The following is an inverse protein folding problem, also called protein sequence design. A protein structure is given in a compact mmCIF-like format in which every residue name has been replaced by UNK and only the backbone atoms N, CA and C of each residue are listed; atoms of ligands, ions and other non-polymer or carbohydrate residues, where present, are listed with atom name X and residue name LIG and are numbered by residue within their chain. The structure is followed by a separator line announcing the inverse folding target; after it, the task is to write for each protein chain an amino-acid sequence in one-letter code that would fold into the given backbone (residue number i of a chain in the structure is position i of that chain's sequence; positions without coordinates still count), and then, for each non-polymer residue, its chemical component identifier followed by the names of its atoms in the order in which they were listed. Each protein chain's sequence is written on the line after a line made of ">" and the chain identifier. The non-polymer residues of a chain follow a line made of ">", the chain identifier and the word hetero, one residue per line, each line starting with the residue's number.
data_IF_595089902668
#
_entry.id   IF_595089902668
#
_cell.length_a   1.000
_cell.length_b   1.000
_cell.length_c   1.000
_cell.angle_alpha   90.00
_cell.angle_beta   90.00
_cell.angle_gamma   90.00
#
_symmetry.space_group_name_H-M   'P 1'
#
loop_
_entity.id
_entity.type
_entity.pdbx_description
1 polymer ?
#
# COMPACT_ATOMS: atom_id res chain seq x y z
N UNK A 1 28.61 -4.51 -44.61
CA UNK A 1 28.15 -3.04 -44.17
C UNK A 1 27.96 -3.08 -42.88
N UNK A 2 29.04 -2.62 -42.46
CA UNK A 2 29.64 -2.23 -40.74
C UNK A 2 28.87 -0.70 -40.66
N UNK A 3 27.41 -0.77 -40.02
CA UNK A 3 27.05 0.64 -39.20
C UNK A 3 28.21 1.40 -38.59
N UNK A 4 28.20 2.43 -38.27
CA UNK A 4 29.14 3.21 -37.80
C UNK A 4 29.11 3.18 -36.67
N UNK A 5 29.58 3.30 -35.20
CA UNK A 5 29.41 3.33 -33.91
C UNK A 5 28.22 4.52 -33.86
N UNK A 6 28.17 5.76 -34.20
CA UNK A 6 27.39 6.93 -34.08
C UNK A 6 25.90 6.25 -34.35
N UNK A 7 26.12 5.63 -35.75
CA UNK A 7 24.27 5.32 -35.90
C UNK A 7 23.79 4.44 -34.98
N UNK A 8 24.30 3.36 -34.36
CA UNK A 8 24.22 2.38 -33.18
C UNK A 8 24.08 2.91 -32.29
N UNK A 9 24.50 4.11 -31.94
CA UNK A 9 24.30 4.77 -30.26
C UNK A 9 23.12 5.83 -30.85
N UNK A 10 22.46 5.84 -31.50
CA UNK A 10 21.59 6.94 -32.02
C UNK A 10 20.06 6.19 -32.02
N UNK A 11 20.50 4.85 -32.75
CA UNK A 11 19.46 3.93 -33.03
C UNK A 11 19.14 3.26 -31.36
N UNK A 12 20.03 3.02 -30.41
CA UNK A 12 19.87 2.67 -29.25
C UNK A 12 19.30 4.09 -28.11
N UNK A 13 19.76 5.36 -28.46
CA UNK A 13 18.71 6.13 -27.70
C UNK A 13 17.33 6.43 -28.28
N UNK A 14 17.28 6.27 -29.61
CA UNK A 14 15.76 6.38 -30.04
C UNK A 14 14.76 5.10 -29.22
N UNK A 15 15.09 3.69 -29.77
CA UNK A 15 14.93 3.02 -28.71
C UNK A 15 14.78 2.70 -27.19
N UNK A 16 15.42 3.67 -26.48
CA UNK A 16 15.04 3.99 -25.07
C UNK A 16 14.44 4.94 -24.76
N UNK A 17 14.27 6.20 -25.80
CA UNK A 17 13.31 7.28 -25.56
C UNK A 17 11.79 6.62 -25.46
N UNK A 18 11.15 5.85 -26.95
CA UNK A 18 10.15 4.89 -27.02
C UNK A 18 9.60 4.03 -25.81
N UNK A 19 10.80 3.37 -25.58
CA UNK A 19 10.39 2.38 -23.90
C UNK A 19 9.72 3.98 -22.73
N UNK A 20 10.65 5.25 -22.23
CA UNK A 20 10.47 5.51 -21.51
C UNK A 20 8.99 6.09 -22.09
N UNK A 21 8.77 6.80 -23.06
CA UNK A 21 7.14 7.29 -23.40
C UNK A 21 6.23 5.81 -23.56
N UNK A 22 6.18 4.58 -23.62
CA UNK A 22 5.61 3.79 -23.55
C UNK A 22 5.28 3.58 -21.85
N UNK A 23 6.54 3.40 -21.04
CA UNK A 23 6.51 3.41 -19.06
C UNK A 23 5.54 4.51 -18.70
N UNK A 24 5.25 5.98 -19.39
CA UNK A 24 5.01 6.81 -18.77
C UNK A 24 3.22 6.99 -19.62
N UNK A 25 2.85 6.24 -20.73
CA UNK A 25 1.55 6.29 -20.62
C UNK A 25 1.06 5.39 -19.95
N UNK A 26 1.85 4.24 -19.91
CA UNK A 26 1.25 3.05 -18.17
C UNK A 26 0.53 3.40 -17.24
N UNK A 27 1.92 4.75 -16.43
CA UNK A 27 1.94 5.53 -15.48
C UNK A 27 0.67 6.30 -15.58
N UNK A 28 -0.07 6.83 -16.83
CA UNK A 28 -1.03 7.53 -17.09
C UNK A 28 -2.55 6.98 -16.79
N UNK A 29 -2.04 5.70 -16.96
CA UNK A 29 -3.28 4.47 -16.76
C UNK A 29 -3.39 4.33 -15.38
N UNK A 30 -2.47 4.26 -14.76
CA UNK A 30 -2.48 3.83 -13.53
C UNK A 30 -3.06 4.97 -12.61
N UNK A 31 -2.75 6.25 -13.17
CA UNK A 31 -3.22 7.27 -12.41
C UNK A 31 -4.90 7.88 -12.58
N UNK A 32 -5.44 7.03 -14.30
CA UNK A 32 -6.69 7.19 -14.24
C UNK A 32 -7.63 6.02 -13.32
N UNK A 33 -6.92 4.84 -13.08
CA UNK A 33 -7.42 3.99 -12.03
C UNK A 33 -7.04 4.15 -10.74
N UNK A 34 -6.31 5.26 -10.30
CA UNK A 34 -6.09 5.59 -9.02
C UNK A 34 -7.50 6.72 -8.66
N UNK A 35 -7.71 7.66 -9.72
CA UNK A 35 -8.70 8.30 -9.83
C UNK A 35 -10.01 7.92 -10.02
N UNK A 36 -10.38 7.21 -10.58
CA UNK A 36 -11.32 6.10 -10.63
C UNK A 36 -11.97 5.39 -9.10
N UNK A 37 -10.93 5.41 -8.40
CA UNK A 37 -11.19 4.39 -6.81
C UNK A 37 -10.66 5.72 -6.00
N UNK A 38 -10.71 6.94 -5.90
CA UNK A 38 -10.92 8.08 -5.18
C UNK A 38 -9.20 8.23 -4.56
N UNK A 39 -8.37 7.80 -5.61
CA UNK A 39 -6.82 8.29 -5.12
C UNK A 39 -6.24 8.72 -5.78
N UNK A 40 -4.93 9.25 -5.76
CA UNK A 40 -4.13 10.12 -6.68
C UNK A 40 -2.59 9.19 -6.67
N UNK A 41 -1.94 8.76 -8.08
CA UNK A 41 -0.88 8.16 -7.82
C UNK A 41 0.59 9.21 -7.15
N UNK A 42 0.50 9.82 -6.72
CA UNK A 42 0.86 10.68 -5.53
C UNK A 42 0.61 10.32 -4.11
N UNK A 43 -0.06 9.78 -3.65
CA UNK A 43 0.04 8.77 -3.31
C UNK A 43 0.69 7.82 -2.32
N UNK A 44 1.20 7.32 -3.59
CA UNK A 44 2.56 6.47 -3.91
C UNK A 44 3.82 6.83 -3.61
N UNK A 45 4.29 6.41 -2.18
CA UNK A 45 5.47 6.87 -2.04
C UNK A 45 6.71 5.34 -2.12
N UNK A 46 7.56 5.80 -3.32
CA UNK A 46 8.59 4.66 -3.55
C UNK A 46 10.25 5.23 -3.39
N UNK A 47 11.23 4.49 -2.37
CA UNK A 47 12.16 5.14 -2.52
C UNK A 47 12.43 6.48 -2.13
N UNK A 48 11.21 6.79 -0.87
CA UNK A 48 11.40 8.11 -0.88
C UNK A 48 10.67 9.51 -1.66
N UNK A 49 10.40 9.27 -2.60
CA UNK A 49 9.93 10.26 -3.93
C UNK A 49 8.40 9.42 -4.25
N UNK A 50 7.99 10.32 -4.96
CA UNK A 50 6.06 10.20 -5.14
C UNK A 50 5.97 11.01 -6.31
N UNK A 51 7.27 11.56 -7.06
CA UNK A 51 7.42 12.59 -8.39
C UNK A 51 7.39 11.31 -9.33
N UNK A 52 6.70 10.26 -9.49
CA UNK A 52 7.02 9.23 -10.49
C UNK A 52 7.12 9.09 -11.76
N UNK A 53 6.56 10.48 -12.52
CA UNK A 53 6.97 10.78 -14.15
C UNK A 53 8.16 11.16 -14.25
N UNK A 54 8.67 12.06 -12.97
CA UNK A 54 10.08 12.64 -13.08
C UNK A 54 11.41 11.85 -13.27
N UNK A 55 11.10 10.67 -11.98
CA UNK A 55 11.40 9.55 -11.54
C UNK A 55 12.47 8.82 -12.91
N UNK A 56 10.71 8.46 -13.72
CA UNK A 56 11.35 7.52 -15.44
C UNK A 56 12.42 8.53 -15.87
N UNK A 57 11.96 9.68 -16.43
CA UNK A 57 12.58 10.84 -16.62
C UNK A 57 14.32 10.73 -16.59
N UNK A 58 14.26 10.81 -15.26
CA UNK A 58 16.16 10.58 -14.69
C UNK A 58 16.38 9.21 -14.90
N UNK A 59 16.22 8.00 -14.90
CA UNK A 59 16.70 6.88 -15.10
C UNK A 59 17.61 6.69 -16.36
N UNK A 60 18.27 6.18 -16.33
CA UNK A 60 19.54 6.44 -17.29
C UNK A 60 19.63 4.66 -17.53
N UNK A 61 18.80 3.51 -17.25
CA UNK A 61 19.09 2.34 -18.46
C UNK A 61 17.45 1.75 -18.23
N UNK A 62 16.48 0.91 -18.99
CA UNK A 62 15.80 0.19 -19.49
C UNK A 62 15.76 -0.85 -18.50
N UNK A 63 16.57 -1.36 -17.79
CA UNK A 63 16.58 -2.48 -16.75
C UNK A 63 16.51 -1.40 -14.82
N UNK A 64 16.88 -0.43 -14.57
CA UNK A 64 16.14 0.51 -14.11
C UNK A 64 15.12 0.75 -13.65
N UNK A 65 14.87 1.18 -14.73
CA UNK A 65 13.03 1.45 -15.01
C UNK A 65 12.10 0.58 -14.99
N UNK A 66 12.40 -0.75 -15.37
CA UNK A 66 11.70 -1.80 -15.14
C UNK A 66 12.01 -2.21 -14.12
N UNK A 67 12.93 -2.17 -13.50
CA UNK A 67 12.54 -2.50 -12.06
C UNK A 67 12.12 -1.87 -10.45
N UNK A 68 11.99 -0.69 -11.32
CA UNK A 68 11.63 0.66 -10.51
C UNK A 68 9.78 0.25 -10.98
N UNK A 69 9.67 0.27 -12.01
CA UNK A 69 8.16 0.05 -12.62
C UNK A 69 7.50 -2.04 -11.46
N UNK A 70 8.37 -2.74 -11.46
CA UNK A 70 7.56 -3.77 -11.16
C UNK A 70 7.33 -3.34 -9.38
N UNK A 71 8.70 -2.71 -8.61
CA UNK A 71 8.36 -2.08 -7.43
C UNK A 71 6.73 -1.49 -7.18
N UNK A 72 6.91 -0.20 -8.19
CA UNK A 72 5.84 0.40 -8.05
C UNK A 72 4.66 0.02 -8.52
N UNK A 73 4.73 -1.33 -9.32
CA UNK A 73 3.14 -2.53 -9.40
C UNK A 73 2.78 -2.70 -8.09
N UNK A 74 3.53 -3.53 -7.82
CA UNK A 74 3.26 -4.20 -6.34
C UNK A 74 3.34 -3.53 -5.38
N UNK A 75 3.12 -2.02 -5.04
CA UNK A 75 3.00 -1.04 -4.23
C UNK A 75 1.78 -0.68 -4.57
N UNK A 76 1.31 -0.23 -5.83
CA UNK A 76 0.19 0.45 -6.23
C UNK A 76 -0.85 -0.95 -6.40
N UNK A 77 -0.41 -1.67 -6.61
CA UNK A 77 -1.58 -3.02 -6.27
C UNK A 77 -2.23 -3.16 -4.89
N UNK A 78 -1.22 -3.16 -4.20
CA UNK A 78 -1.42 -3.28 -2.61
C UNK A 78 -2.24 -2.29 -2.09
N UNK A 79 -2.33 -0.91 -2.05
CA UNK A 79 -2.92 0.17 -2.04
C UNK A 79 -4.52 0.29 -2.74
N UNK A 80 -4.35 -0.25 -3.83
CA UNK A 80 -5.37 0.32 -5.09
C UNK A 80 -6.53 -1.28 -4.86
N UNK A 81 -5.74 -2.08 -4.85
CA UNK A 81 -6.64 -3.50 -5.14
C UNK A 81 -8.13 -3.52 -3.64
N UNK A 82 -7.56 -3.12 -2.89
CA UNK A 82 -8.65 -3.03 -1.52
C UNK A 82 -9.59 -2.01 -1.85
N UNK A 83 -9.19 -0.87 -2.35
CA UNK A 83 -10.07 0.20 -2.77
C UNK A 83 -11.00 -0.40 -4.08
N UNK A 84 -10.55 -1.26 -5.16
CA UNK A 84 -11.06 -1.87 -6.13
C UNK A 84 -12.41 -2.95 -5.68
N UNK A 85 -11.86 -3.87 -4.71
CA UNK A 85 -12.43 -4.96 -3.74
C UNK A 85 -13.80 -4.44 -3.52
N UNK A 86 -13.59 -3.26 -2.65
CA UNK A 86 -14.83 -2.35 -1.57
C UNK A 86 -15.66 -1.89 -2.92
N UNK A 87 -14.86 -0.93 -4.01
CA UNK A 87 -15.87 -0.55 -4.41
C UNK A 87 -17.65 -1.79 -5.62
N UNK A 88 -16.99 -2.94 -5.22
CA UNK A 88 -18.12 -3.75 -6.08
C UNK A 88 -18.88 -4.31 -4.45
N UNK A 89 -18.71 -4.04 -3.66
CA UNK A 89 -19.24 -4.47 -2.57
C UNK A 89 -19.95 -3.67 -1.99
N UNK A 90 -21.39 -3.20 -1.17
CA UNK A 90 -21.34 -2.11 -0.36
C UNK A 90 -21.06 -2.55 0.98
N UNK A 91 -21.21 -4.34 1.32
CA UNK A 91 -20.92 -4.58 2.73
C UNK A 91 -19.24 -4.04 2.83
N UNK A 92 -18.71 -4.58 2.30
CA UNK A 92 -17.16 -4.54 2.16
C UNK A 92 -17.10 -3.02 1.99
N UNK A 93 -17.66 -1.93 1.27
CA UNK A 93 -17.44 -0.84 2.00
C UNK A 93 -17.51 -0.47 3.30
N UNK A 94 -19.01 -0.52 3.80
CA UNK A 94 -19.41 -0.22 4.98
C UNK A 94 -18.62 -0.76 6.13
N UNK A 95 -17.97 -2.33 6.11
CA UNK A 95 -17.01 -2.91 6.97
C UNK A 95 -15.45 -1.99 7.09
N UNK A 96 -15.20 -2.04 5.82
CA UNK A 96 -13.83 -0.96 5.59
C UNK A 96 -13.89 0.44 6.25
N UNK A 97 -14.73 1.34 6.10
CA UNK A 97 -15.08 2.35 6.63
C UNK A 97 -15.61 2.35 8.16
N UNK A 98 -16.06 1.40 8.88
CA UNK A 98 -16.29 1.00 9.89
C UNK A 98 -15.38 0.59 10.81
N UNK A 99 -13.77 -0.06 10.10
CA UNK A 99 -12.77 0.12 10.74
C UNK A 99 -12.26 1.17 10.46
N UNK A 100 -11.88 2.05 9.36
CA UNK A 100 -11.47 3.27 9.38
C UNK A 100 -11.38 4.29 10.63
N UNK A 101 -13.15 4.39 10.44
CA UNK A 101 -13.55 5.14 11.72
C UNK A 101 -13.35 4.36 12.97
N UNK A 102 -13.67 3.29 13.53
CA UNK A 102 -13.04 3.04 14.83
C UNK A 102 -11.37 2.52 14.78
N UNK A 103 -10.43 2.90 14.17
CA UNK A 103 -9.06 2.00 13.71
C UNK A 103 -8.55 2.28 15.27
N UNK A 104 -8.73 3.72 16.17
CA UNK A 104 -8.10 3.75 17.30
C UNK A 104 -8.58 3.16 18.53
N UNK A 105 -9.64 1.96 18.47
CA UNK A 105 -10.67 1.52 19.39
C UNK A 105 -10.52 0.21 19.13
N UNK A 106 -10.89 -1.04 20.06
CA UNK A 106 -10.75 -2.31 20.22
C UNK A 106 -11.42 -2.79 19.26
N UNK A 107 -11.57 -3.05 17.90
CA UNK A 107 -12.35 -3.60 16.72
C UNK A 107 -12.84 -5.36 17.18
N UNK A 108 -14.52 -5.78 17.04
CA UNK A 108 -14.61 -6.39 16.96
C UNK A 108 -15.05 -7.03 15.63
N UNK A 109 -14.97 -8.17 14.74
CA UNK A 109 -15.87 -8.83 14.07
C UNK A 109 -17.42 -8.80 14.02
N UNK A 110 -17.96 -8.92 15.42
CA UNK A 110 -19.44 -8.78 15.77
C UNK A 110 -19.66 -7.96 15.70
N UNK A 111 -19.15 -6.00 16.05
CA UNK A 111 -19.54 -4.53 15.77
C UNK A 111 -19.33 -4.64 14.88
N UNK A 112 -18.72 -4.58 13.08
CA UNK A 112 -18.66 -4.62 12.08
C UNK A 112 -19.62 -5.15 11.57
N UNK A 113 -19.90 -6.99 12.14
CA UNK A 113 -21.07 -7.77 11.42
C UNK A 113 -22.65 -6.59 11.72
N UNK A 114 -22.71 -6.35 13.00
CA UNK A 114 -23.65 -5.63 13.56
C UNK A 114 -24.00 -4.28 12.08
N UNK A 115 -23.12 -3.66 12.48
CA UNK A 115 -23.08 -2.52 11.44
C UNK A 115 -23.35 -2.80 10.38
N UNK A 116 -23.12 -3.87 9.70
CA UNK A 116 -23.60 -3.78 8.08
C UNK A 116 -24.95 -4.80 7.79
N UNK A 117 -25.34 -5.17 8.91
CA UNK A 117 -26.90 -5.89 9.18
C UNK A 117 -26.89 -7.81 8.29
N UNK A 118 -25.60 -7.94 9.08
CA UNK A 118 -25.12 -9.27 8.44
C UNK A 118 -24.30 -10.04 9.75
N UNK A 119 -24.66 -11.28 9.77
CA UNK A 119 -23.89 -12.84 10.35
C UNK A 119 -22.51 -12.48 10.54
N UNK A 120 -21.68 -12.24 11.51
CA UNK A 120 -20.59 -12.44 12.13
C UNK A 120 -19.88 -13.96 11.28
N UNK A 121 -20.77 -14.95 10.96
CA UNK A 121 -20.01 -15.67 10.23
C UNK A 121 -20.04 -15.93 8.62
N UNK A 122 -20.97 -15.32 8.50
CA UNK A 122 -21.21 -14.97 6.92
C UNK A 122 -19.82 -13.73 6.24
N UNK A 123 -19.67 -12.63 7.07
CA UNK A 123 -18.65 -11.11 7.48
C UNK A 123 -17.20 -12.44 7.13
N UNK A 124 -17.49 -12.95 8.00
CA UNK A 124 -15.88 -13.83 8.02
C UNK A 124 -15.48 -14.44 6.68
N UNK A 125 -16.41 -15.34 6.05
CA UNK A 125 -16.53 -15.72 5.27
C UNK A 125 -15.98 -15.12 3.48
N UNK A 126 -17.28 -14.21 3.91
CA UNK A 126 -16.95 -13.32 2.56
C UNK A 126 -16.03 -12.14 2.95
N UNK A 127 -15.59 -11.62 3.92
CA UNK A 127 -14.22 -10.68 3.83
C UNK A 127 -13.48 -11.28 3.74
N UNK A 128 -12.52 -12.59 4.34
CA UNK A 128 -11.26 -13.54 3.51
C UNK A 128 -11.52 -13.95 2.47
N UNK A 129 -13.05 -14.09 1.73
CA UNK A 129 -12.95 -14.75 0.08
C UNK A 129 -12.58 -13.47 -0.88
N UNK A 130 -13.11 -12.37 -0.53
CA UNK A 130 -13.25 -10.94 -1.11
C UNK A 130 -11.79 -9.86 -0.96
N UNK A 131 -11.36 -10.30 0.12
CA UNK A 131 -10.03 -9.88 0.52
C UNK A 131 -8.68 -10.58 0.42
N UNK A 132 -8.87 -11.29 0.61
CA UNK A 132 -7.54 -12.01 1.18
C UNK A 132 -7.10 -12.69 2.52
N UNK A 133 -7.36 -11.71 2.97
CA UNK A 133 -7.34 -11.47 4.66
C UNK A 133 -8.54 -12.38 5.26
N UNK A 134 -7.96 -12.42 6.83
CA UNK A 134 -9.16 -12.97 7.42
C UNK A 134 -9.45 -11.50 8.21
N UNK A 135 -10.61 -11.34 9.13
CA UNK A 135 -10.82 -9.70 9.06
C UNK A 135 -9.46 -9.16 10.32
N UNK A 136 -9.33 -9.56 11.24
CA UNK A 136 -8.75 -9.75 12.38
C UNK A 136 -7.21 -9.23 11.72
N UNK A 137 -6.33 -9.95 10.54
CA UNK A 137 -5.43 -9.98 10.06
C UNK A 137 -5.31 -8.13 9.21
N UNK A 138 -6.38 -8.06 8.71
CA UNK A 138 -6.80 -6.37 8.45
C UNK A 138 -6.67 -5.46 8.70
N UNK A 139 -7.53 -5.37 9.95
CA UNK A 139 -7.37 -4.37 11.24
C UNK A 139 -5.81 -4.85 12.07
N UNK A 140 -5.58 -5.69 12.07
CA UNK A 140 -4.20 -5.62 12.58
C UNK A 140 -2.87 -4.51 11.60
N UNK A 141 -3.47 -5.35 10.46
CA UNK A 141 -2.31 -4.44 9.25
C UNK A 141 -2.68 -3.15 9.27
N UNK A 142 -3.65 -2.75 9.22
CA UNK A 142 -4.10 -1.03 9.28
C UNK A 142 -3.65 -0.10 10.71
N UNK A 143 -3.59 -0.95 11.57
CA UNK A 143 -3.46 -0.54 13.15
C UNK A 143 -1.75 -0.01 12.75
N UNK A 144 -1.12 -1.15 12.18
CA UNK A 144 0.63 -1.67 12.14
C UNK A 144 0.61 -0.37 11.27
N UNK A 145 0.74 -0.29 10.05
CA UNK A 145 0.51 0.93 9.03
C UNK A 145 0.61 2.36 10.04
N UNK A 146 -0.32 2.66 10.48
CA UNK A 146 -0.38 3.93 11.55
C UNK A 146 0.56 3.94 12.49
N UNK A 147 0.48 2.92 13.15
CA UNK A 147 1.71 2.70 14.19
C UNK A 147 3.29 3.16 13.53
N UNK A 148 3.25 3.13 12.44
CA UNK A 148 4.79 3.00 11.34
C UNK A 148 4.61 4.46 11.71
N UNK A 149 3.96 5.29 11.05
CA UNK A 149 4.02 6.82 10.88
C UNK A 149 4.12 7.37 12.55
N UNK A 150 3.11 6.36 13.62
CA UNK A 150 3.17 7.65 15.03
C UNK A 150 4.85 7.59 15.85
N UNK A 151 5.21 5.89 15.54
CA UNK A 151 6.82 5.66 15.95
C UNK A 151 8.08 6.76 15.48
N UNK A 152 7.65 7.51 14.23
CA UNK A 152 8.08 7.86 12.98
C UNK A 152 8.00 9.67 13.85
N UNK A 153 7.05 9.97 14.30
CA UNK A 153 6.73 10.83 14.77
C UNK A 153 7.37 11.14 16.54
N UNK A 154 7.97 9.99 16.57
CA UNK A 154 8.93 10.16 17.86
C UNK A 154 7.12 9.78 18.91
N UNK A 155 6.05 9.44 18.93
CA UNK A 155 5.94 8.79 19.91
C UNK A 155 6.40 6.92 20.81
N UNK A 156 6.50 6.88 21.90
CA UNK A 156 6.28 5.81 22.53
C UNK A 156 5.58 4.97 22.41
N UNK A 157 6.32 3.43 22.36
CA UNK A 157 5.70 2.47 22.04
C UNK A 157 4.45 1.91 22.74
N UNK A 158 4.19 2.22 24.38
CA UNK A 158 3.06 1.95 25.11
C UNK A 158 2.22 3.30 24.68
N UNK A 159 2.87 4.42 24.01
CA UNK A 159 1.34 5.32 23.51
C UNK A 159 0.77 5.00 22.75
N UNK A 160 1.36 4.32 21.71
CA UNK A 160 1.21 3.66 20.26
C UNK A 160 0.66 2.93 20.67
N UNK A 161 0.71 1.66 21.15
CA UNK A 161 -0.09 0.37 21.70
C UNK A 161 -1.31 0.86 22.32
N UNK A 162 -2.02 1.81 23.26
CA UNK A 162 -2.84 2.33 23.98
C UNK A 162 -3.77 3.33 23.08
N UNK A 163 -2.89 4.06 21.93
CA UNK A 163 -3.82 4.93 21.33
C UNK A 163 -4.13 4.40 20.16
N UNK A 164 -3.53 3.38 19.38
CA UNK A 164 -4.69 1.89 19.20
C UNK A 164 -5.53 0.96 19.37
N UNK A 165 -5.69 1.06 20.33
CA UNK A 165 -6.63 0.26 21.15
C UNK A 165 -5.74 -1.51 21.44
N UNK A 166 -4.76 -1.36 21.59
CA UNK A 166 -3.86 -2.78 21.78
C UNK A 166 -4.55 -3.30 23.03
N UNK A 167 -4.74 -4.38 23.20
CA UNK A 167 -4.83 -4.57 24.85
C UNK A 167 -3.84 -4.71 25.75
N UNK A 168 -2.56 -4.71 25.24
CA UNK A 168 -1.33 -4.48 26.02
C UNK A 168 0.15 -3.95 24.83
N UNK A 169 1.44 -3.59 25.15
CA UNK A 169 2.21 -3.04 24.82
C UNK A 169 3.06 -4.86 24.15
N UNK A 170 3.11 -5.66 25.04
CA UNK A 170 3.57 -6.87 24.88
C UNK A 170 3.00 -7.73 23.21
N UNK A 171 1.19 -7.60 23.64
CA UNK A 171 0.68 -8.10 22.24
C UNK A 171 1.18 -7.32 21.08
N UNK A 172 0.70 -5.86 21.13
CA UNK A 172 1.31 -5.17 20.37
C UNK A 172 2.93 -5.36 19.61
N UNK A 173 3.46 -5.09 20.46
CA UNK A 173 5.13 -5.79 19.87
C UNK A 173 4.93 -7.28 19.23
N UNK A 174 4.49 -8.10 19.54
CA UNK A 174 4.17 -9.25 18.79
C UNK A 174 3.85 -8.61 17.26
N UNK A 175 2.66 -8.35 17.43
CA UNK A 175 1.92 -8.26 16.03
C UNK A 175 2.79 -7.11 15.32
N UNK A 176 3.21 -6.39 15.59
CA UNK A 176 4.05 -5.36 14.68
C UNK A 176 5.31 -5.62 14.07
N UNK A 177 6.16 -6.90 14.94
CA UNK A 177 7.38 -7.57 14.66
C UNK A 177 6.81 -8.79 13.66
N UNK A 178 5.43 -9.01 13.60
CA UNK A 178 4.98 -9.95 12.35
C UNK A 178 5.03 -9.62 11.21
N UNK A 179 4.50 -7.82 11.29
CA UNK A 179 4.30 -7.32 9.90
C UNK A 179 5.45 -6.68 9.44
N UNK A 180 6.62 -6.19 9.99
CA UNK A 180 7.54 -5.50 9.96
C UNK A 180 9.09 -5.84 9.89
N UNK A 181 9.20 -7.40 10.86
CA UNK A 181 10.28 -8.45 10.71
C UNK A 181 11.15 -7.72 11.58
N UNK A 182 10.72 -6.03 12.58
CA UNK A 182 11.67 -5.87 13.51
C UNK A 182 10.49 -5.62 14.53
N UNK A 183 11.64 -4.81 15.94
CA UNK A 183 10.44 -4.40 16.79
C UNK A 183 9.88 -2.79 17.03
N UNK A 184 8.78 -3.10 17.46
CA UNK A 184 8.65 -1.50 17.35
C UNK A 184 9.92 -0.69 17.98
N UNK A 185 10.60 -0.67 18.85
CA UNK A 185 11.53 -0.18 19.92
C UNK A 185 12.92 0.03 18.46
N UNK A 186 12.97 -1.32 18.11
CA UNK A 186 14.25 -1.37 16.65
C UNK A 186 13.72 -0.37 15.81
N UNK A 187 12.66 0.12 15.05
CA UNK A 187 11.94 0.69 14.32
C UNK A 187 12.13 2.48 14.26
N UNK A 188 11.46 2.61 15.84
CA UNK A 188 11.90 3.58 16.13
C UNK A 188 13.43 4.66 16.12
N UNK A 189 14.11 3.49 16.54
CA UNK A 189 15.97 3.79 16.82
C UNK A 189 16.36 4.12 15.28
N UNK A 190 15.83 3.81 14.53
CA UNK A 190 16.59 3.55 13.04
C UNK A 190 15.71 4.62 12.50
N UNK A 191 15.42 5.64 12.68
CA UNK A 191 15.00 6.83 12.38
C UNK A 191 15.85 8.48 12.88
#
# INVERSE_FOLDING_TARGET
>A
STLSPSSAASDVYKRQNVLRRNFMDILGIYSMVAQSLNGALEEIELDGDNCHYQKIMMMESLREIEKWFLKFNDIFMEKFWIAYKCSRSEILQKVVKYIEVHIMEPIHLSDAAAETGVSSAYLSTMFKKEMGYNFIEYVNLRKIELARQMLQDGKMVYEVSELLGFENSTYFSRVFKRYTDVSPDTYRKQM
#
